data_IF_952574369558
#
_entry.id   IF_952574369558
#
_cell.length_a   1.000
_cell.length_b   1.000
_cell.length_c   1.000
_cell.angle_alpha   90.00
_cell.angle_beta   90.00
_cell.angle_gamma   90.00
#
_symmetry.space_group_name_H-M   'P 1'
#
loop_
_entity.id
_entity.type
_entity.pdbx_description
1 polymer ?
#
# COMPACT_ATOMS: atom_id res chain seq x y z
N UNK A 1 12.02 -2.35 -6.32
CA UNK A 1 10.84 -1.95 -7.11
C UNK A 1 10.59 -3.49 -7.84
N UNK A 2 9.69 -4.34 -7.88
CA UNK A 2 9.02 -5.23 -8.53
C UNK A 2 8.75 -4.65 -9.72
N UNK A 3 8.98 -5.63 -10.58
CA UNK A 3 8.88 -5.72 -12.10
C UNK A 3 7.33 -5.26 -12.97
N UNK A 4 6.11 -5.72 -12.52
CA UNK A 4 5.02 -5.54 -12.19
C UNK A 4 4.46 -3.98 -11.67
N UNK A 5 5.40 -3.22 -10.86
CA UNK A 5 5.15 -2.12 -10.18
C UNK A 5 5.84 -0.97 -11.17
N UNK A 6 6.75 -1.60 -11.80
CA UNK A 6 8.10 -0.53 -12.28
C UNK A 6 7.20 -0.26 -14.30
N UNK A 7 6.48 -1.49 -14.48
CA UNK A 7 5.48 -1.53 -15.90
C UNK A 7 4.80 -0.39 -15.33
N UNK A 8 3.87 -0.16 -14.56
CA UNK A 8 2.76 -0.22 -14.40
C UNK A 8 2.92 1.83 -13.80
N UNK A 9 4.18 2.08 -12.77
CA UNK A 9 4.52 3.15 -12.76
C UNK A 9 5.78 4.20 -13.78
N UNK A 10 6.17 3.81 -14.82
CA UNK A 10 7.17 3.73 -15.63
C UNK A 10 8.44 3.70 -14.93
N UNK A 11 8.38 3.17 -13.96
CA UNK A 11 9.86 3.27 -13.18
C UNK A 11 9.83 4.47 -11.46
N UNK A 12 8.64 4.96 -11.77
CA UNK A 12 8.69 6.05 -10.69
C UNK A 12 8.64 5.66 -9.41
N UNK A 13 7.62 4.58 -9.28
CA UNK A 13 6.93 4.26 -8.31
C UNK A 13 5.57 4.57 -7.91
N UNK A 14 4.73 3.64 -7.20
CA UNK A 14 3.44 4.42 -6.96
C UNK A 14 2.90 5.52 -5.86
N UNK A 15 2.39 6.37 -6.46
CA UNK A 15 1.90 7.39 -5.82
C UNK A 15 0.85 7.04 -4.39
N UNK A 16 0.25 6.03 -4.71
CA UNK A 16 -1.00 5.44 -3.55
C UNK A 16 -0.71 3.66 -3.48
N UNK A 17 -0.44 2.97 -2.89
CA UNK A 17 -1.02 1.65 -2.79
C UNK A 17 -2.34 1.18 -2.28
N UNK A 18 -2.92 0.02 -2.78
CA UNK A 18 -3.62 -0.20 -1.89
C UNK A 18 -3.56 -1.66 -1.67
N UNK A 19 -3.70 -1.97 -0.25
CA UNK A 19 -2.64 -3.15 0.22
C UNK A 19 -4.17 -4.48 0.28
N UNK A 20 -3.97 -5.37 -0.08
CA UNK A 20 -4.91 -6.34 0.24
C UNK A 20 -4.90 -7.77 0.30
N UNK A 21 -3.31 -7.96 0.31
CA UNK A 21 -2.93 -9.00 0.51
C UNK A 21 -2.89 -9.69 1.72
N UNK A 22 -1.60 -10.52 2.11
CA UNK A 22 -0.97 -10.85 3.27
C UNK A 22 0.53 -10.23 4.03
N UNK A 23 0.43 -10.17 5.66
CA UNK A 23 1.71 -9.48 6.49
C UNK A 23 2.66 -9.71 5.33
N UNK A 24 3.19 -10.83 4.81
CA UNK A 24 3.88 -11.31 3.73
C UNK A 24 4.38 -10.45 2.39
N UNK A 25 3.77 -9.88 2.11
CA UNK A 25 3.09 -8.94 0.97
C UNK A 25 3.95 -7.38 0.85
N UNK A 26 3.79 -7.32 2.07
CA UNK A 26 3.48 -5.78 2.36
C UNK A 26 5.20 -4.98 2.74
N UNK A 27 5.84 -5.55 2.56
CA UNK A 27 7.55 -5.43 1.73
C UNK A 27 7.75 -5.09 0.18
N UNK A 28 7.10 -5.81 -0.63
CA UNK A 28 6.84 -5.50 -2.17
C UNK A 28 6.22 -4.33 -2.39
N UNK A 29 4.92 -3.88 -1.38
CA UNK A 29 4.52 -2.52 -1.53
C UNK A 29 4.74 -1.81 -1.05
N UNK A 30 5.66 -1.83 -0.23
CA UNK A 30 6.68 -0.62 0.07
C UNK A 30 7.75 -0.17 -0.61
N UNK A 31 7.87 -1.72 -1.15
CA UNK A 31 9.23 -1.39 -2.48
C UNK A 31 8.81 -0.79 -3.23
N UNK A 32 7.32 -1.41 -3.96
CA UNK A 32 6.39 -0.65 -5.17
C UNK A 32 6.04 1.34 -4.71
N UNK A 33 6.06 1.38 -3.94
CA UNK A 33 5.90 2.66 -3.59
C UNK A 33 6.81 3.70 -3.57
N UNK A 34 6.82 4.75 -4.24
CA UNK A 34 7.57 5.96 -4.24
C UNK A 34 7.74 6.48 -2.64
N UNK A 35 8.96 7.17 -2.56
CA UNK A 35 9.44 7.68 -1.78
C UNK A 35 8.38 9.06 -1.40
N UNK A 36 8.21 9.29 0.27
CA UNK A 36 6.70 10.38 0.19
C UNK A 36 5.67 9.66 -0.04
N UNK A 37 5.15 8.51 -0.80
CA UNK A 37 4.07 7.95 -1.26
C UNK A 37 3.23 7.18 -0.18
N UNK A 38 1.77 6.57 -0.26
CA UNK A 38 1.09 6.28 0.79
C UNK A 38 0.18 4.81 0.50
N UNK A 39 -0.11 3.98 1.50
CA UNK A 39 -0.07 2.76 1.09
C UNK A 39 -1.15 2.66 2.14
N UNK A 40 -2.55 2.48 1.77
CA UNK A 40 -3.99 1.84 2.45
C UNK A 40 -4.12 0.30 2.17
N UNK A 41 -4.01 -0.41 3.99
CA UNK A 41 -4.18 -1.33 4.04
C UNK A 41 -5.56 -1.90 4.19
N UNK A 42 -6.40 -2.47 3.57
CA UNK A 42 -7.52 -2.91 3.56
C UNK A 42 -8.03 -4.26 4.55
N UNK A 43 -7.06 -4.94 4.76
CA UNK A 43 -7.00 -5.90 5.52
C UNK A 43 -6.11 -7.18 5.43
N UNK A 44 -5.71 -7.88 6.23
CA UNK A 44 -4.62 -9.20 5.98
C UNK A 44 -5.92 -10.82 5.63
N UNK A 45 -5.63 -10.95 3.95
CA UNK A 45 -6.11 -12.06 3.51
C UNK A 45 -5.31 -13.34 3.96
N UNK A 46 -4.09 -13.18 4.21
CA UNK A 46 -3.41 -14.53 5.36
C UNK A 46 -2.50 -13.72 6.06
N UNK A 47 -1.87 -14.17 6.71
CA UNK A 47 -0.95 -13.47 7.93
C UNK A 47 0.18 -14.61 7.71
N UNK A 48 1.87 -14.05 7.20
CA UNK A 48 2.64 -14.55 7.13
C UNK A 48 3.19 -15.21 8.40
N UNK A 49 4.07 -16.11 8.70
CA UNK A 49 5.06 -16.92 9.68
C UNK A 49 5.38 -15.51 10.66
N UNK A 50 5.76 -15.74 11.71
CA UNK A 50 6.64 -14.60 12.20
C UNK A 50 7.92 -14.12 11.79
N UNK A 51 8.50 -14.92 11.79
CA UNK A 51 9.56 -15.25 10.95
C UNK A 51 9.87 -14.34 9.38
N UNK A 52 9.10 -14.66 8.55
CA UNK A 52 8.72 -13.81 7.18
C UNK A 52 8.44 -12.57 7.56
N UNK A 53 7.52 -12.26 9.06
CA UNK A 53 7.32 -10.49 8.85
C UNK A 53 8.02 -9.65 8.56
N UNK A 54 8.14 -8.64 7.62
CA UNK A 54 9.15 -7.70 7.49
C UNK A 54 8.65 -6.52 8.71
N UNK A 55 9.87 -5.46 8.95
CA UNK A 55 9.91 -4.78 9.79
C UNK A 55 9.24 -3.10 8.94
N UNK A 56 8.10 -3.34 9.29
CA UNK A 56 7.19 -2.90 8.58
C UNK A 56 7.38 -1.02 8.96
N UNK A 57 7.39 -0.83 10.23
CA UNK A 57 7.94 0.50 10.68
C UNK A 57 9.58 0.86 10.19
N UNK A 58 10.18 -0.11 10.37
CA UNK A 58 11.62 0.61 9.79
C UNK A 58 11.51 0.57 8.20
N UNK A 59 11.10 0.17 7.09
CA UNK A 59 10.81 0.07 6.18
C UNK A 59 10.11 1.12 5.35
N UNK A 60 8.69 1.64 6.18
CA UNK A 60 8.19 2.91 6.11
C UNK A 60 8.60 4.23 6.27
N UNK A 61 9.44 3.88 7.58
CA UNK A 61 10.62 5.07 7.77
C UNK A 61 11.37 5.43 6.84
N UNK A 62 11.87 4.79 6.39
CA UNK A 62 12.90 4.64 5.66
C UNK A 62 12.73 4.99 4.12
N UNK A 63 11.64 4.74 3.71
CA UNK A 63 10.78 5.61 2.41
C UNK A 63 10.10 7.06 2.72
N UNK A 64 9.85 7.67 3.88
CA UNK A 64 8.71 8.09 4.48
C UNK A 64 7.83 7.83 4.14
N UNK A 65 7.01 6.89 3.96
CA UNK A 65 5.44 6.34 3.44
C UNK A 65 4.88 6.49 4.58
N UNK A 66 3.50 6.79 4.58
CA UNK A 66 2.27 7.04 5.55
C UNK A 66 1.53 5.21 4.80
N UNK A 67 1.74 4.50 6.24
CA UNK A 67 0.85 3.42 6.14
C UNK A 67 0.06 3.37 6.96
N UNK A 68 -1.50 3.48 6.26
CA UNK A 68 -2.62 3.10 7.56
C UNK A 68 -3.26 1.75 6.96
N UNK A 69 -3.89 1.23 8.30
CA UNK A 69 -4.43 0.29 8.06
C UNK A 69 -6.04 0.55 8.75
N UNK A 70 -6.94 0.28 7.48
CA UNK A 70 -8.19 0.31 7.59
C UNK A 70 -9.00 -1.13 8.39
N UNK A 71 -9.45 -1.19 9.04
CA UNK A 71 -10.72 -1.94 10.06
C UNK A 71 -11.81 -2.48 8.86
N UNK A 72 -12.15 -3.45 8.46
CA UNK A 72 -13.16 -4.23 7.45
C UNK A 72 -14.51 -3.48 8.04
N UNK A 73 -14.98 -2.77 9.06
CA UNK A 73 -16.21 -2.23 8.90
C UNK A 73 -16.30 -1.03 8.38
N UNK A 74 -15.27 -0.28 7.77
CA UNK A 74 -14.60 0.84 6.92
C UNK A 74 -15.32 0.49 5.76
N UNK A 75 -14.57 -0.39 4.97
CA UNK A 75 -14.18 -0.78 3.87
C UNK A 75 -15.72 -0.87 2.82
N UNK A 76 -16.66 -1.22 3.41
CA UNK A 76 -18.25 -1.46 3.40
C UNK A 76 -18.77 -0.35 3.09
N UNK A 77 -18.46 0.98 3.80
CA UNK A 77 -18.94 2.46 3.71
C UNK A 77 -18.43 3.89 2.70
N UNK A 78 -19.24 4.27 1.88
CA UNK A 78 -18.78 4.95 0.51
C UNK A 78 -17.72 6.00 1.87
N UNK A 79 -18.21 5.99 2.66
CA UNK A 79 -17.46 7.02 3.68
C UNK A 79 -15.86 6.84 4.22
N UNK A 80 -15.24 5.61 4.31
CA UNK A 80 -14.35 5.12 4.02
C UNK A 80 -13.48 4.93 2.88
N UNK A 81 -14.35 4.77 2.19
CA UNK A 81 -13.47 4.58 0.45
C UNK A 81 -12.73 6.56 0.79
N UNK A 82 -14.27 7.30 0.68
CA UNK A 82 -13.74 8.76 0.82
C UNK A 82 -12.62 9.17 2.06
N UNK A 83 -12.12 9.10 3.04
CA UNK A 83 -11.20 9.07 3.92
C UNK A 83 -10.30 8.41 3.03
N UNK A 84 -10.06 7.44 2.75
CA UNK A 84 -8.98 6.95 1.62
C UNK A 84 -8.70 7.95 0.87
N UNK A 85 -9.65 8.37 0.11
CA UNK A 85 -9.63 9.42 -1.44
C UNK A 85 -8.86 10.95 -0.46
N UNK A 86 -9.08 11.48 0.83
CA UNK A 86 -9.04 12.68 1.43
C UNK A 86 -7.48 12.35 2.35
N UNK A 87 -7.22 11.40 2.51
CA UNK A 87 -5.81 11.25 2.35
C UNK A 87 -4.53 10.66 1.40
N UNK A 88 -5.45 10.34 0.23
CA UNK A 88 -4.60 10.80 -0.88
C UNK A 88 -4.58 12.22 -1.90
N UNK A 89 -4.75 12.95 -1.03
CA UNK A 89 -4.86 14.51 -1.70
C UNK A 89 -4.41 14.91 -2.73
N UNK A 90 -5.06 15.38 -3.63
CA UNK A 90 -4.85 15.92 -4.90
C UNK A 90 -4.60 14.51 -5.51
N UNK A 91 -5.38 13.45 -6.55
CA UNK A 91 -5.44 13.06 -7.43
C UNK A 91 -5.07 13.53 -8.63
N UNK A 92 -3.92 13.75 -9.00
CA UNK A 92 -3.64 14.17 -10.71
C UNK A 92 -2.75 13.37 -10.95
N UNK A 93 -2.99 12.37 -11.90
CA UNK A 93 -2.16 11.30 -12.19
C UNK A 93 -1.88 10.47 -11.03
N UNK A 94 -2.34 9.00 -11.31
CA UNK A 94 -1.40 7.58 -10.30
C UNK A 94 -1.51 6.84 -10.88
N UNK A 95 -0.95 5.93 -11.15
CA UNK A 95 -0.35 4.77 -11.49
C UNK A 95 -1.28 3.79 -10.46
N UNK A 96 -2.24 3.31 -10.40
CA UNK A 96 -2.86 2.12 -9.75
C UNK A 96 -2.35 1.24 -9.57
N UNK A 97 -1.89 0.50 -8.28
CA UNK A 97 -1.23 -0.90 -8.75
C UNK A 97 -1.77 -2.08 -7.74
N UNK A 98 -3.11 -2.19 -7.91
CA UNK A 98 -3.70 -3.69 -6.89
C UNK A 98 -3.19 -4.74 -7.77
N UNK A 99 -2.37 -5.14 -6.59
CA UNK A 99 -1.89 -6.66 -6.27
C UNK A 99 -3.56 -8.05 -5.59
N UNK A 100 -3.60 -8.51 -6.81
CA UNK A 100 -4.23 -9.59 -6.11
C UNK A 100 -3.41 -10.99 -5.61
N UNK A 101 -3.58 -11.74 -4.90
CA UNK A 101 -2.93 -13.05 -4.86
C UNK A 101 -3.58 -13.56 -3.66
#
# INVERSE_FOLDING_TARGET
MPGWAAEATNGTGADFVIETGGSGTNAKSIDATKPGGQIGVIGFLSRAKQEEMPGVAGLVLNKDILFAVFRSAAINSPKSWWACREAAGHISKIGIAVKTE
#
